data_IF_928456455688
#
_entry.id   IF_928456455688
#
_cell.length_a   1.000
_cell.length_b   1.000
_cell.length_c   1.000
_cell.angle_alpha   90.00
_cell.angle_beta   90.00
_cell.angle_gamma   90.00
#
_symmetry.space_group_name_H-M   'P 1'
#
loop_
_entity.id
_entity.type
_entity.pdbx_description
1 polymer ?
#
# COMPACT_ATOMS: atom_id res chain seq x y z
N UNK A 1 29.97 9.37 -23.19
CA UNK A 1 28.76 8.80 -23.08
C UNK A 1 28.27 8.09 -21.63
N UNK A 2 29.16 7.94 -21.34
CA UNK A 2 28.57 6.57 -19.96
C UNK A 2 28.27 7.56 -18.94
N UNK A 3 29.13 8.49 -18.48
CA UNK A 3 29.13 9.42 -17.59
C UNK A 3 28.08 10.87 -17.67
N UNK A 4 27.48 10.53 -19.04
CA UNK A 4 25.99 11.29 -18.65
C UNK A 4 24.79 10.74 -18.54
N UNK A 5 24.81 9.30 -18.37
CA UNK A 5 23.61 8.87 -18.18
C UNK A 5 23.57 8.14 -17.04
N UNK A 6 24.66 7.77 -15.58
CA UNK A 6 24.78 8.08 -14.42
C UNK A 6 24.26 9.48 -13.41
N UNK A 7 24.64 10.54 -13.85
CA UNK A 7 24.35 11.91 -13.93
C UNK A 7 22.73 12.25 -14.32
N UNK A 8 22.27 11.69 -14.97
CA UNK A 8 21.18 11.90 -16.02
C UNK A 8 19.68 10.76 -15.01
N UNK A 9 20.56 9.75 -14.52
CA UNK A 9 20.01 8.63 -13.48
C UNK A 9 19.37 9.43 -12.07
N UNK A 10 20.13 9.43 -11.23
CA UNK A 10 20.11 10.42 -9.90
C UNK A 10 19.44 11.85 -10.58
N UNK A 11 19.84 12.17 -11.53
CA UNK A 11 18.57 13.61 -11.99
C UNK A 11 17.01 12.84 -11.44
N UNK A 12 16.95 11.98 -11.75
CA UNK A 12 15.27 11.45 -11.98
C UNK A 12 14.69 10.83 -10.74
N UNK A 13 15.56 10.00 -9.71
CA UNK A 13 15.31 10.11 -8.54
C UNK A 13 15.16 11.08 -7.62
N UNK A 14 16.33 12.04 -7.27
CA UNK A 14 15.81 13.22 -6.98
C UNK A 14 14.79 14.36 -7.38
N UNK A 15 14.22 14.35 -8.74
CA UNK A 15 13.05 14.69 -9.80
C UNK A 15 11.91 13.92 -9.05
N UNK A 16 11.76 12.56 -8.91
CA UNK A 16 10.70 12.53 -8.51
C UNK A 16 10.29 12.03 -6.94
N UNK A 17 11.43 12.48 -5.84
CA UNK A 17 11.78 12.26 -4.93
C UNK A 17 10.91 13.85 -4.12
N UNK A 18 11.43 14.70 -5.46
CA UNK A 18 11.12 16.21 -5.07
C UNK A 18 9.47 16.40 -5.29
N UNK A 19 9.14 15.46 -6.72
CA UNK A 19 7.87 15.73 -6.84
C UNK A 19 6.80 15.51 -5.72
N UNK A 20 7.10 14.06 -5.35
CA UNK A 20 6.42 13.44 -3.97
C UNK A 20 6.04 14.51 -3.17
N UNK A 21 7.17 15.04 -2.46
CA UNK A 21 6.99 16.14 -1.29
C UNK A 21 6.22 17.46 -1.76
N UNK A 22 6.03 17.96 -2.67
CA UNK A 22 6.07 19.49 -2.92
C UNK A 22 4.79 19.52 -4.48
N UNK A 23 5.20 18.91 -5.51
CA UNK A 23 4.48 19.08 -6.61
C UNK A 23 3.45 17.66 -7.16
N UNK A 24 2.21 18.20 -6.44
CA UNK A 24 1.35 16.68 -6.90
C UNK A 24 0.95 16.68 -8.05
N UNK A 25 0.61 17.89 -9.17
CA UNK A 25 0.38 17.50 -10.42
C UNK A 25 1.59 16.34 -11.25
N UNK A 26 2.76 17.00 -11.10
CA UNK A 26 3.80 16.73 -11.76
C UNK A 26 3.89 14.82 -11.48
N UNK A 27 3.66 14.49 -9.81
CA UNK A 27 3.85 13.55 -9.42
C UNK A 27 2.23 12.60 -10.53
N UNK A 28 1.25 12.95 -9.79
CA UNK A 28 0.34 12.48 -10.75
C UNK A 28 0.41 11.96 -12.22
N UNK A 29 1.21 13.33 -12.84
CA UNK A 29 1.88 12.73 -14.40
C UNK A 29 2.88 11.24 -14.53
N UNK A 30 3.80 11.49 -13.53
CA UNK A 30 4.32 10.38 -13.32
C UNK A 30 3.74 8.79 -13.26
N UNK A 31 2.88 9.21 -12.30
CA UNK A 31 2.21 8.09 -12.09
C UNK A 31 1.16 7.41 -13.59
N UNK A 32 0.76 8.44 -14.05
CA UNK A 32 -0.13 8.42 -15.31
C UNK A 32 0.82 7.49 -16.77
N UNK A 33 1.95 7.93 -16.68
CA UNK A 33 3.30 7.90 -17.12
C UNK A 33 3.64 6.28 -16.89
N UNK A 34 4.09 6.07 -16.05
CA UNK A 34 4.25 4.92 -15.60
C UNK A 34 3.06 3.31 -15.83
N UNK A 35 1.79 3.94 -15.32
CA UNK A 35 0.64 3.28 -15.40
C UNK A 35 0.19 2.82 -17.02
N UNK A 36 0.86 4.03 -17.88
CA UNK A 36 1.03 3.80 -19.52
C UNK A 36 1.90 2.78 -19.61
N UNK A 37 3.35 3.10 -19.75
CA UNK A 37 4.11 2.03 -19.59
C UNK A 37 3.63 0.50 -19.43
N UNK A 38 3.35 0.38 -17.95
CA UNK A 38 3.28 -1.18 -17.48
C UNK A 38 1.92 -1.32 -18.58
N UNK A 39 0.99 -0.87 -19.10
CA UNK A 39 -0.22 -1.46 -20.14
C UNK A 39 0.27 -1.85 -21.33
N UNK A 40 1.33 -1.13 -21.92
CA UNK A 40 1.74 -1.02 -22.99
C UNK A 40 2.41 -2.45 -23.15
N UNK A 41 3.81 -2.90 -21.83
CA UNK A 41 3.95 -3.84 -22.09
C UNK A 41 3.69 -5.25 -21.89
N UNK A 42 2.46 -4.99 -21.17
CA UNK A 42 1.52 -6.12 -21.31
C UNK A 42 1.07 -6.30 -22.54
N UNK A 43 0.30 -5.41 -23.69
CA UNK A 43 0.05 -5.57 -24.91
C UNK A 43 1.03 -6.38 -25.67
N UNK A 44 2.64 -5.94 -25.57
CA UNK A 44 3.18 -6.64 -26.24
C UNK A 44 3.47 -8.17 -25.74
N UNK A 45 3.13 -8.73 -24.63
CA UNK A 45 3.53 -9.99 -24.15
C UNK A 45 2.44 -10.49 -24.81
N UNK A 46 1.21 -10.28 -25.58
CA UNK A 46 -0.06 -10.70 -25.70
C UNK A 46 -0.54 -11.57 -24.74
N UNK A 47 -0.52 -11.38 -23.67
CA UNK A 47 -1.27 -11.37 -22.28
C UNK A 47 -3.00 -11.11 -22.51
N UNK A 48 -3.83 -12.06 -22.42
CA UNK A 48 -5.50 -12.31 -23.02
C UNK A 48 -5.90 -11.29 -21.48
N UNK A 49 -6.43 -10.60 -21.48
CA UNK A 49 -6.56 -9.71 -20.21
C UNK A 49 -7.72 -9.67 -20.33
N UNK A 50 -8.90 -10.22 -20.89
CA UNK A 50 -10.17 -10.92 -20.82
C UNK A 50 -10.43 -12.01 -19.91
N UNK A 51 -9.41 -12.96 -19.98
CA UNK A 51 -9.16 -14.16 -19.17
C UNK A 51 -9.49 -13.61 -17.80
N UNK A 52 -10.64 -14.52 -17.10
CA UNK A 52 -10.57 -13.90 -15.81
C UNK A 52 -9.63 -15.27 -14.81
N UNK A 53 -8.66 -14.40 -14.41
CA UNK A 53 -7.20 -15.16 -13.42
C UNK A 53 -8.22 -15.30 -12.23
N UNK A 54 -7.71 -17.22 -12.03
CA UNK A 54 -7.94 -17.22 -10.56
C UNK A 54 -7.45 -16.40 -9.20
N UNK A 55 -8.55 -16.29 -8.60
CA UNK A 55 -8.32 -15.74 -6.90
C UNK A 55 -7.62 -16.52 -6.15
N UNK A 56 -7.80 -17.44 -5.93
CA UNK A 56 -6.63 -18.57 -5.06
C UNK A 56 -5.32 -18.61 -5.86
N UNK A 57 -4.54 -17.81 -6.39
CA UNK A 57 -3.14 -17.81 -6.33
C UNK A 57 -2.15 -17.87 -5.70
N UNK A 58 -1.19 -19.20 -5.15
CA UNK A 58 -0.38 -18.77 -3.90
C UNK A 58 1.02 -18.42 -4.82
N UNK A 59 1.75 -17.14 -3.52
CA UNK A 59 2.62 -16.40 -3.77
C UNK A 59 3.89 -17.71 -3.01
N UNK A 60 4.83 -17.89 -3.13
CA UNK A 60 5.73 -18.36 -2.20
C UNK A 60 7.00 -17.38 -2.66
N UNK A 61 7.69 -16.51 -1.30
CA UNK A 61 8.41 -15.54 -1.18
C UNK A 61 9.68 -16.20 -0.82
N UNK A 62 11.30 -15.91 -1.81
CA UNK A 62 12.30 -15.99 -1.63
C UNK A 62 12.42 -15.56 -0.68
N UNK A 63 13.42 -15.95 0.30
CA UNK A 63 14.54 -15.27 1.36
C UNK A 63 14.69 -13.85 1.13
N UNK A 64 15.65 -13.12 0.43
CA UNK A 64 15.70 -11.64 -0.45
C UNK A 64 14.28 -11.07 0.33
N UNK A 65 12.64 -11.44 -0.14
CA UNK A 65 11.71 -10.63 -0.33
C UNK A 65 11.10 -10.69 1.58
N UNK A 66 11.54 -11.80 1.98
CA UNK A 66 11.15 -12.21 3.35
C UNK A 66 11.69 -11.07 4.29
N UNK A 67 13.07 -11.31 3.94
CA UNK A 67 13.93 -9.74 5.00
C UNK A 67 13.54 -8.66 4.83
N UNK A 68 13.64 -8.76 3.45
CA UNK A 68 12.41 -6.94 2.99
C UNK A 68 11.68 -6.56 3.80
N UNK A 69 10.97 -7.63 3.58
CA UNK A 69 9.50 -7.38 4.41
C UNK A 69 9.51 -6.91 5.95
N UNK A 70 10.13 -7.69 6.76
CA UNK A 70 10.89 -7.76 7.93
C UNK A 70 11.61 -7.02 8.19
N UNK A 71 12.04 -6.06 7.38
CA UNK A 71 12.72 -4.41 7.66
C UNK A 71 14.15 -5.27 8.19
N UNK A 72 14.78 -6.14 7.48
CA UNK A 72 16.83 -7.12 7.55
C UNK A 72 17.06 -6.96 6.46
N UNK A 73 16.68 -6.30 5.29
CA UNK A 73 17.55 -5.40 4.65
C UNK A 73 17.42 -4.06 4.05
N UNK A 74 18.30 -3.35 3.10
CA UNK A 74 17.82 -2.27 2.81
C UNK A 74 16.96 -1.04 3.47
N UNK A 75 17.20 0.08 3.67
CA UNK A 75 15.19 0.80 4.17
C UNK A 75 14.73 0.78 2.99
N UNK A 76 15.10 1.01 1.68
CA UNK A 76 14.40 1.40 0.67
C UNK A 76 13.77 0.15 0.17
N UNK A 77 14.10 -0.98 0.27
CA UNK A 77 13.52 -2.20 0.36
C UNK A 77 12.31 -2.58 0.88
N UNK A 78 12.25 -2.35 2.05
CA UNK A 78 11.32 -2.50 3.04
C UNK A 78 9.81 -1.75 2.79
N UNK A 79 9.48 -0.58 2.02
CA UNK A 79 8.26 -0.20 1.85
C UNK A 79 7.48 -0.55 0.63
N UNK A 80 8.54 -0.45 -0.53
CA UNK A 80 7.58 -1.51 -1.12
C UNK A 80 6.95 -2.95 -1.61
N UNK A 81 8.45 -3.32 -1.05
CA UNK A 81 7.98 -5.40 -0.19
C UNK A 81 6.62 -5.33 0.09
N UNK A 82 6.54 -4.53 1.46
CA UNK A 82 5.51 -4.54 2.24
C UNK A 82 4.15 -4.18 1.44
N UNK A 83 4.10 -3.29 0.77
CA UNK A 83 3.23 -2.72 -0.31
C UNK A 83 2.58 -3.76 -0.86
N UNK A 84 3.76 -4.67 -1.59
CA UNK A 84 3.39 -5.52 -2.71
C UNK A 84 2.77 -6.60 -1.74
N UNK A 85 3.19 -6.91 -0.94
CA UNK A 85 2.47 -8.15 0.35
C UNK A 85 0.98 -7.85 0.57
N UNK A 86 0.72 -6.27 0.65
CA UNK A 86 -0.63 -5.75 0.55
C UNK A 86 -1.17 -5.98 -0.20
N UNK A 87 -0.88 -5.92 -0.97
CA UNK A 87 -1.41 -5.77 -2.73
C UNK A 87 -1.68 -7.16 -3.27
N UNK A 88 -0.81 -8.43 -2.55
CA UNK A 88 -1.20 -9.75 -3.39
C UNK A 88 -2.58 -9.92 -2.37
N UNK A 89 -2.55 -9.93 -1.04
CA UNK A 89 -3.70 -9.96 -0.16
C UNK A 89 -4.87 -9.23 -0.44
N UNK A 90 -4.91 -8.03 -0.82
CA UNK A 90 -6.37 -7.48 -1.50
C UNK A 90 -6.26 -7.67 -3.36
N UNK A 91 -5.95 -8.30 -3.67
CA UNK A 91 -6.17 -9.30 -4.72
C UNK A 91 -6.87 -10.87 -4.48
N UNK A 92 -6.79 -11.16 -3.26
CA UNK A 92 -6.84 -12.67 -3.14
C UNK A 92 -6.04 -13.54 -3.38
N UNK A 93 -5.17 -13.18 -3.34
CA UNK A 93 -4.37 -13.41 -3.61
C UNK A 93 -3.60 -14.81 -1.69
N UNK A 94 -2.84 -15.64 -1.99
CA UNK A 94 -2.43 -16.14 -0.67
C UNK A 94 -0.66 -15.86 -0.92
N UNK A 95 -0.08 -15.81 0.45
CA UNK A 95 1.38 -15.89 0.53
C UNK A 95 1.77 -16.78 1.38
N UNK A 96 2.81 -17.46 1.02
CA UNK A 96 3.24 -19.03 1.76
C UNK A 96 4.75 -18.66 1.91
N UNK A 97 5.25 -19.72 2.45
CA UNK A 97 7.18 -19.81 2.76
C UNK A 97 7.05 -21.33 2.22
N UNK A 98 8.30 -21.39 1.94
CA UNK A 98 8.37 -22.56 1.86
C UNK A 98 9.42 -23.16 3.19
N UNK A 99 9.57 -24.59 3.55
CA UNK A 99 10.58 -24.58 4.96
C UNK A 99 12.44 -24.42 4.55
N UNK A 100 12.51 -24.60 3.32
CA UNK A 100 13.85 -24.13 2.58
C UNK A 100 13.87 -22.75 3.34
N UNK A 101 13.26 -21.85 2.58
CA UNK A 101 13.11 -20.61 2.82
C UNK A 101 13.39 -20.17 4.33
N UNK A 102 12.80 -20.89 5.17
CA UNK A 102 13.32 -20.44 6.70
C UNK A 102 14.46 -21.21 7.11
N UNK A 103 14.87 -22.18 6.39
CA UNK A 103 16.27 -22.41 6.89
C UNK A 103 17.07 -21.89 6.30
N UNK A 104 17.23 -21.27 5.23
CA UNK A 104 17.86 -19.82 4.35
C UNK A 104 18.15 -18.71 5.53
N UNK A 105 17.18 -18.21 5.53
CA UNK A 105 16.74 -17.13 6.84
C UNK A 105 17.74 -17.50 8.00
N UNK A 106 17.36 -18.38 8.39
CA UNK A 106 17.84 -18.93 9.69
C UNK A 106 19.84 -18.92 9.65
N UNK A 107 20.10 -19.17 8.97
CA UNK A 107 21.76 -19.67 8.36
C UNK A 107 22.09 -17.85 8.40
N UNK A 108 21.13 -17.40 7.31
CA UNK A 108 21.72 -15.86 7.21
C UNK A 108 21.70 -14.84 8.73
N UNK A 109 20.54 -14.97 9.86
CA UNK A 109 20.73 -14.36 11.07
C UNK A 109 21.72 -15.11 11.95
N UNK A 110 22.03 -16.30 11.59
CA UNK A 110 23.16 -16.96 12.63
C UNK A 110 24.03 -16.15 11.91
N UNK A 111 24.73 -16.30 10.41
CA UNK A 111 25.83 -15.90 10.47
C UNK A 111 25.83 -14.00 11.04
N UNK A 112 24.63 -13.62 10.83
CA UNK A 112 24.87 -11.94 11.54
C UNK A 112 24.79 -11.54 13.41
N UNK A 113 24.38 -12.77 13.65
CA UNK A 113 24.47 -13.05 15.03
C UNK A 113 26.32 -13.30 15.74
N UNK A 114 26.67 -14.44 14.56
CA UNK A 114 27.89 -14.33 15.55
C UNK A 114 28.91 -13.59 14.40
N UNK A 115 28.97 -12.77 13.60
CA UNK A 115 29.44 -11.19 12.74
C UNK A 115 29.13 -10.06 13.61
N UNK A 116 27.95 -9.92 14.44
CA UNK A 116 27.44 -8.80 14.87
C UNK A 116 28.39 -7.73 15.80
N UNK A 117 28.87 -6.69 15.01
CA UNK A 117 29.44 -5.54 15.08
C UNK A 117 28.13 -4.31 15.30
N UNK A 118 28.17 -3.67 16.40
CA UNK A 118 27.12 -2.19 16.12
C UNK A 118 28.04 -1.04 15.36
N UNK A 119 29.23 -1.06 15.69
CA UNK A 119 30.25 0.22 14.94
C UNK A 119 30.70 -0.43 13.34
N UNK A 120 30.72 -1.34 13.38
CA UNK A 120 31.28 -2.09 11.70
C UNK A 120 30.20 -3.63 11.57
N UNK A 121 29.03 -2.89 10.84
CA UNK A 121 27.96 -3.74 10.58
C UNK A 121 28.44 -4.55 8.87
N UNK A 122 28.94 -6.21 9.30
CA UNK A 122 29.67 -6.29 8.52
C UNK A 122 28.42 -7.33 7.28
N UNK A 123 27.33 -7.85 7.65
CA UNK A 123 26.31 -7.55 6.93
C UNK A 123 24.98 -6.71 6.69
N UNK A 124 23.80 -7.12 5.46
CA UNK A 124 22.78 -6.09 5.65
C UNK A 124 21.86 -6.52 7.12
N UNK A 125 22.12 -7.72 7.43
CA UNK A 125 21.11 -7.78 8.58
C UNK A 125 21.04 -6.89 9.79
N UNK A 126 22.54 -6.70 9.86
CA UNK A 126 23.51 -6.05 10.89
C UNK A 126 23.66 -4.15 10.61
N UNK A 127 23.42 -4.33 9.64
CA UNK A 127 23.45 -2.55 9.36
C UNK A 127 21.86 -2.66 9.54
N UNK A 128 20.96 -3.43 8.93
CA UNK A 128 19.43 -3.17 9.00
C UNK A 128 19.16 -3.32 10.55
N UNK A 129 19.71 -3.82 11.54
CA UNK A 129 19.37 -3.93 13.19
C UNK A 129 19.91 -2.57 13.46
N UNK A 130 21.01 -2.04 13.58
CA UNK A 130 21.58 -1.03 13.89
C UNK A 130 20.86 0.18 13.47
N UNK A 131 20.16 0.07 11.96
CA UNK A 131 19.16 1.31 11.55
C UNK A 131 17.92 1.38 12.13
N UNK A 132 17.42 0.09 13.14
CA UNK A 132 16.13 -0.06 13.45
C UNK A 132 16.40 -0.16 15.02
N UNK A 133 17.19 0.47 15.21
CA UNK A 133 17.66 0.42 16.81
C UNK A 133 18.03 -1.50 17.55
N UNK A 134 17.97 -2.25 16.72
CA UNK A 134 18.06 -3.66 17.69
C UNK A 134 19.94 -4.14 17.81
N UNK A 135 19.70 -4.97 18.44
CA UNK A 135 20.78 -5.43 18.82
C UNK A 135 21.13 -6.67 18.57
N UNK A 136 22.26 -7.36 19.09
CA UNK A 136 22.37 -8.63 18.68
C UNK A 136 21.81 -9.77 19.69
N UNK A 137 21.22 -9.67 20.81
CA UNK A 137 20.11 -10.24 21.65
C UNK A 137 19.09 -10.17 20.71
N UNK A 138 18.81 -9.46 20.69
CA UNK A 138 16.58 -9.43 19.86
C UNK A 138 17.28 -10.20 18.37
N UNK A 139 18.48 -10.39 17.99
CA UNK A 139 18.78 -11.63 16.67
C UNK A 139 18.21 -12.87 17.55
N UNK A 140 19.35 -13.03 18.38
CA UNK A 140 18.97 -14.46 18.65
C UNK A 140 17.85 -14.63 19.31
N UNK A 141 16.98 -13.84 19.93
CA UNK A 141 15.26 -14.19 20.27
C UNK A 141 14.88 -14.59 19.16
N UNK A 142 14.52 -13.80 17.64
CA UNK A 142 14.25 -14.15 16.84
C UNK A 142 14.61 -15.53 16.18
N UNK A 143 15.81 -15.46 16.00
CA UNK A 143 16.12 -16.93 15.26
C UNK A 143 16.12 -17.98 16.22
N UNK A 144 15.53 -18.17 17.33
CA UNK A 144 15.40 -18.91 18.37
C UNK A 144 13.55 -19.07 18.17
N UNK A 145 13.24 -18.56 17.63
CA UNK A 145 11.50 -18.88 17.03
C UNK A 145 11.10 -18.14 16.11
N UNK A 146 12.32 -18.46 15.36
CA UNK A 146 12.30 -17.76 13.99
C UNK A 146 11.11 -18.06 13.07
N UNK A 147 10.37 -19.44 12.81
CA UNK A 147 9.41 -19.73 12.48
C UNK A 147 7.91 -19.38 12.77
N UNK A 148 7.69 -18.81 14.33
CA UNK A 148 7.28 -18.58 14.93
C UNK A 148 6.78 -16.72 14.60
N UNK A 149 7.76 -16.24 14.34
CA UNK A 149 7.99 -14.90 14.46
C UNK A 149 7.70 -14.62 12.71
N UNK A 150 8.26 -14.90 12.06
CA UNK A 150 7.94 -14.60 10.17
C UNK A 150 6.13 -15.03 10.06
N UNK A 151 5.87 -15.92 11.03
CA UNK A 151 4.19 -16.10 10.90
C UNK A 151 3.63 -15.17 11.38
N UNK A 152 3.63 -14.56 12.71
CA UNK A 152 3.07 -13.50 13.14
C UNK A 152 3.01 -12.16 12.19
N UNK A 153 4.60 -11.92 12.33
CA UNK A 153 4.93 -10.83 11.58
C UNK A 153 4.06 -10.56 9.71
N UNK A 154 4.30 -11.73 9.48
CA UNK A 154 4.20 -11.97 7.86
C UNK A 154 2.73 -12.21 7.45
N UNK A 155 2.12 -12.77 8.16
CA UNK A 155 0.84 -13.65 8.29
C UNK A 155 0.69 -14.63 7.20
N UNK A 156 1.43 -15.66 7.07
CA UNK A 156 2.21 -16.56 6.18
C UNK A 156 1.71 -17.72 6.63
N UNK A 157 1.19 -19.14 5.84
CA UNK A 157 1.71 -20.29 5.98
C UNK A 157 3.08 -20.37 5.71
N UNK A 158 3.36 -21.68 5.69
CA UNK A 158 4.79 -22.69 5.63
C UNK A 158 4.28 -24.23 5.16
N UNK A 159 4.84 -23.65 3.43
CA UNK A 159 4.62 -25.21 3.25
C UNK A 159 6.07 -25.97 3.12
N UNK A 160 6.18 -27.19 3.95
CA UNK A 160 7.10 -27.87 3.62
C UNK A 160 7.34 -28.89 2.16
N UNK A 161 8.68 -29.00 1.80
CA UNK A 161 8.98 -29.96 0.95
C UNK A 161 8.81 -31.23 1.29
N UNK A 162 8.64 -32.31 0.89
CA UNK A 162 8.80 -33.84 1.20
C UNK A 162 10.37 -33.70 0.64
N UNK A 163 11.07 -34.76 1.95
CA UNK A 163 12.26 -35.48 1.96
C UNK A 163 12.99 -36.07 0.34
N UNK A 164 12.12 -37.29 -0.22
CA UNK A 164 12.24 -37.35 -1.22
C UNK A 164 12.17 -36.73 -2.57
N UNK A 165 10.85 -35.76 -2.28
CA UNK A 165 11.43 -34.61 -3.17
C UNK A 165 12.09 -33.55 -3.44
N UNK A 166 12.70 -33.26 -1.91
CA UNK A 166 14.19 -32.39 -2.04
C UNK A 166 15.14 -33.43 -2.61
N UNK A 167 15.24 -34.75 -2.40
CA UNK A 167 16.04 -35.52 -2.95
C UNK A 167 16.58 -35.73 -4.16
N UNK A 168 15.26 -35.15 -5.14
CA UNK A 168 15.30 -35.32 -6.80
C UNK A 168 15.48 -33.67 -7.11
N UNK A 169 15.09 -33.02 -6.51
CA UNK A 169 15.02 -31.34 -6.96
C UNK A 169 17.09 -31.29 -6.48
N UNK A 170 17.41 -31.46 -5.67
CA UNK A 170 19.35 -31.54 -5.20
C UNK A 170 19.92 -32.38 -6.46
N UNK A 171 19.54 -33.15 -6.87
CA UNK A 171 20.25 -33.98 -7.94
C UNK A 171 19.50 -33.81 -9.21
N UNK A 172 19.26 -32.50 -9.59
CA UNK A 172 18.79 -32.08 -10.78
C UNK A 172 19.70 -31.45 -11.65
N UNK A 173 19.85 -31.59 -13.09
CA UNK A 173 21.05 -30.86 -13.73
C UNK A 173 20.76 -29.03 -13.61
N UNK A 174 19.56 -28.72 -13.14
CA UNK A 174 19.48 -26.96 -13.06
C UNK A 174 20.17 -26.91 -12.20
N UNK A 175 20.32 -27.25 -11.15
CA UNK A 175 21.87 -27.08 -9.89
C UNK A 175 22.71 -27.50 -10.00
N UNK A 176 23.41 -28.36 -11.25
CA UNK A 176 24.60 -28.61 -11.42
C UNK A 176 24.86 -26.91 -12.14
N UNK A 177 24.01 -26.37 -13.15
CA UNK A 177 24.36 -25.48 -14.11
C UNK A 177 23.98 -24.37 -13.76
N UNK A 178 22.85 -23.99 -12.34
CA UNK A 178 23.03 -22.69 -11.70
C UNK A 178 24.24 -22.54 -10.53
N UNK A 179 24.85 -23.50 -10.22
CA UNK A 179 25.90 -23.96 -8.97
C UNK A 179 26.97 -22.90 -9.96
N UNK A 180 27.32 -23.03 -11.38
CA UNK A 180 28.09 -22.53 -12.13
C UNK A 180 28.74 -20.62 -11.67
N UNK A 181 27.27 -20.13 -11.63
CA UNK A 181 26.85 -18.94 -11.12
C UNK A 181 26.89 -18.45 -10.08
N UNK A 182 26.80 -19.27 -8.68
CA UNK A 182 26.25 -19.42 -7.48
C UNK A 182 28.23 -19.43 -6.58
N UNK A 183 28.04 -18.66 -5.57
CA UNK A 183 29.26 -18.72 -4.67
C UNK A 183 28.94 -20.15 -4.12
N UNK A 184 27.85 -20.21 -3.61
CA UNK A 184 27.27 -21.52 -3.01
C UNK A 184 26.70 -22.71 -3.38
N UNK A 185 27.00 -23.77 -3.50
CA UNK A 185 25.83 -25.06 -3.70
C UNK A 185 24.79 -24.61 -2.85
N UNK A 186 24.97 -24.91 -1.65
CA UNK A 186 23.15 -24.47 -1.21
C UNK A 186 22.63 -23.32 -1.70
N UNK A 187 22.70 -22.55 -1.92
CA UNK A 187 21.79 -21.74 -2.02
C UNK A 187 21.51 -21.88 -3.69
N UNK A 188 21.98 -22.77 -4.57
CA UNK A 188 21.35 -23.43 -5.93
C UNK A 188 20.72 -24.26 -5.80
N UNK A 189 20.43 -24.56 -4.83
CA UNK A 189 19.68 -26.00 -4.20
C UNK A 189 18.30 -25.39 -3.67
N UNK A 190 18.35 -24.95 -2.74
CA UNK A 190 17.41 -23.68 -2.87
C UNK A 190 16.85 -23.42 -3.86
N UNK A 191 17.56 -22.35 -4.57
CA UNK A 191 17.26 -21.57 -5.72
C UNK A 191 15.99 -22.83 -6.27
N UNK A 192 16.76 -23.74 -7.09
CA UNK A 192 16.08 -25.08 -8.03
C UNK A 192 14.72 -25.77 -6.99
N UNK A 193 15.25 -26.20 -6.11
CA UNK A 193 14.20 -26.61 -5.54
C UNK A 193 12.70 -25.83 -4.81
N UNK A 194 13.01 -24.26 -4.92
CA UNK A 194 11.84 -23.66 -5.16
C UNK A 194 10.97 -23.37 -6.37
N UNK A 195 11.56 -23.64 -7.31
CA UNK A 195 10.95 -23.37 -8.43
C UNK A 195 10.69 -24.60 -9.55
N UNK A 196 11.32 -25.93 -8.90
CA UNK A 196 10.85 -27.12 -9.15
C UNK A 196 9.41 -27.38 -8.70
N UNK A 197 9.50 -27.14 -7.07
CA UNK A 197 8.31 -27.51 -6.37
C UNK A 197 6.75 -26.35 -6.68
N UNK A 198 7.15 -25.49 -7.29
CA UNK A 198 6.08 -24.44 -8.05
C UNK A 198 5.87 -25.14 -9.57
N UNK A 199 6.49 -25.89 -10.23
CA UNK A 199 6.32 -26.82 -11.16
C UNK A 199 5.51 -27.88 -10.38
N UNK A 200 6.12 -28.80 -9.68
CA UNK A 200 5.21 -29.54 -9.03
C UNK A 200 3.74 -29.49 -9.03
N UNK A 201 3.98 -28.41 -7.96
CA UNK A 201 2.29 -27.42 -7.51
C UNK A 201 1.34 -27.40 -8.74
N UNK A 202 2.24 -26.91 -9.41
CA UNK A 202 0.85 -26.40 -11.22
C UNK A 202 1.31 -27.59 -11.84
N UNK A 203 0.87 -29.39 -11.44
CA UNK A 203 1.33 -30.79 -11.83
C UNK A 203 1.92 -30.46 -13.42
N UNK A 204 3.21 -30.14 -13.42
CA UNK A 204 4.10 -29.75 -14.26
C UNK A 204 4.78 -28.52 -15.52
N UNK A 205 4.81 -28.51 -16.42
CA UNK A 205 5.20 -27.30 -17.30
C UNK A 205 3.42 -26.53 -17.60
N UNK A 206 3.55 -25.80 -18.04
CA UNK A 206 1.56 -24.97 -18.15
C UNK A 206 2.02 -23.87 -19.35
N UNK A 207 0.98 -24.37 -20.47
CA UNK A 207 1.37 -22.87 -21.13
C UNK A 207 0.67 -21.61 -21.40
N UNK A 208 -0.61 -21.73 -20.48
CA UNK A 208 -1.43 -20.55 -20.10
C UNK A 208 -1.16 -19.84 -19.12
N UNK A 209 -1.02 -18.73 -19.02
CA UNK A 209 -0.20 -18.16 -17.87
C UNK A 209 -1.75 -18.15 -16.80
N UNK A 210 -2.74 -17.87 -17.29
CA UNK A 210 -4.36 -17.44 -16.40
C UNK A 210 -4.51 -19.10 -15.63
N UNK A 211 -3.27 -20.24 -16.29
CA UNK A 211 -3.60 -21.23 -15.18
C UNK A 211 -2.19 -21.31 -14.32
N UNK A 212 -1.48 -20.40 -14.13
CA UNK A 212 -0.57 -20.38 -13.16
C UNK A 212 -1.02 -19.88 -11.82
N UNK A 213 -1.44 -20.83 -10.80
CA UNK A 213 -1.99 -20.77 -9.76
C UNK A 213 -0.24 -20.76 -8.65
N UNK A 214 0.35 -21.19 -8.95
CA UNK A 214 1.55 -20.51 -7.83
C UNK A 214 2.40 -19.92 -8.59
N UNK A 215 3.35 -19.50 -7.87
CA UNK A 215 4.66 -18.75 -8.02
C UNK A 215 5.39 -18.42 -7.23
N UNK A 216 7.28 -18.83 -7.51
CA UNK A 216 8.09 -17.96 -6.53
C UNK A 216 8.53 -16.83 -6.64
N UNK A 217 8.32 -15.90 -5.78
CA UNK A 217 8.52 -14.20 -5.89
C UNK A 217 9.91 -14.46 -5.68
N UNK A 218 11.02 -13.40 -6.38
CA UNK A 218 12.23 -13.70 -5.89
C UNK A 218 12.24 -12.34 -6.89
N UNK A 219 13.77 -11.33 -6.10
CA UNK A 219 13.83 -10.23 -7.01
C UNK A 219 15.41 -10.33 -6.82
N UNK A 220 16.16 -11.68 -7.39
CA UNK A 220 16.66 -12.25 -7.86
C UNK A 220 16.92 -12.43 -9.40
N UNK A 221 17.39 -11.50 -10.13
CA UNK A 221 17.16 -11.34 -11.27
C UNK A 221 18.18 -12.42 -12.22
N UNK A 222 19.29 -12.86 -11.59
CA UNK A 222 19.66 -14.34 -12.50
C UNK A 222 18.92 -15.47 -12.03
N UNK A 223 18.26 -15.73 -10.86
CA UNK A 223 17.15 -16.59 -10.85
C UNK A 223 16.46 -17.06 -11.97
N UNK A 224 15.48 -15.77 -11.93
CA UNK A 224 14.43 -15.14 -12.82
C UNK A 224 15.08 -15.84 -14.09
N UNK A 225 15.93 -14.63 -14.50
CA UNK A 225 16.38 -15.44 -16.09
C UNK A 225 17.10 -16.63 -16.23
N UNK A 226 17.54 -17.13 -15.58
CA UNK A 226 18.00 -18.76 -15.81
C UNK A 226 16.76 -19.48 -15.86
N UNK A 227 15.43 -19.55 -15.25
CA UNK A 227 14.10 -20.29 -15.06
C UNK A 227 13.91 -20.06 -16.41
N UNK A 228 13.80 -18.57 -16.96
CA UNK A 228 12.70 -18.25 -18.06
C UNK A 228 13.97 -18.74 -18.94
N UNK A 229 15.14 -19.20 -18.98
CA UNK A 229 15.70 -19.70 -19.89
C UNK A 229 16.53 -21.55 -20.13
N UNK A 230 15.24 -22.16 -19.10
CA UNK A 230 15.27 -23.10 -19.07
C UNK A 230 13.40 -23.72 -19.05
N UNK A 231 12.99 -22.66 -19.96
CA UNK A 231 11.90 -22.83 -20.86
C UNK A 231 11.76 -22.97 -22.12
N UNK A 232 11.30 -23.79 -22.86
CA UNK A 232 11.26 -24.17 -23.81
C UNK A 232 9.57 -23.94 -24.56
N UNK A 233 9.39 -23.50 -25.89
CA UNK A 233 8.31 -23.13 -26.52
C UNK A 233 7.09 -22.60 -25.59
N UNK A 234 6.94 -21.74 -25.51
CA UNK A 234 6.08 -21.01 -25.01
C UNK A 234 5.13 -21.72 -23.46
N UNK A 235 6.26 -22.11 -22.60
CA UNK A 235 6.13 -22.64 -21.28
C UNK A 235 6.20 -21.42 -20.21
N UNK A 236 5.07 -21.10 -19.67
CA UNK A 236 5.08 -20.55 -18.46
C UNK A 236 6.08 -20.39 -17.21
N UNK A 237 6.92 -19.81 -16.95
CA UNK A 237 7.99 -20.03 -15.82
C UNK A 237 7.50 -20.09 -14.37
N UNK A 238 7.99 -20.56 -13.48
CA UNK A 238 8.14 -20.75 -11.78
C UNK A 238 7.94 -19.46 -11.52
N UNK A 239 9.47 -18.71 -11.65
CA UNK A 239 9.40 -17.35 -11.15
C UNK A 239 8.91 -15.74 -11.30
N UNK A 240 8.58 -15.29 -10.40
CA UNK A 240 8.28 -13.99 -10.72
C UNK A 240 8.68 -13.34 -10.58
N UNK A 241 9.19 -11.84 -10.33
CA UNK A 241 10.12 -10.64 -10.25
C UNK A 241 9.08 -9.24 -9.63
N UNK A 242 9.13 -9.02 -8.27
CA UNK A 242 7.95 -8.27 -7.71
C UNK A 242 7.35 -6.84 -8.57
N UNK A 243 8.44 -6.07 -9.62
CA UNK A 243 7.77 -5.73 -10.54
C UNK A 243 6.94 -6.13 -11.57
N UNK A 244 7.35 -7.49 -11.86
CA UNK A 244 6.33 -7.95 -12.72
C UNK A 244 5.06 -8.30 -11.83
N UNK A 245 5.20 -9.08 -11.38
CA UNK A 245 4.03 -9.12 -9.90
C UNK A 245 3.09 -7.95 -9.89
N UNK A 246 3.93 -7.12 -9.49
CA UNK A 246 3.00 -5.53 -9.05
C UNK A 246 1.84 -5.22 -10.38
N UNK A 247 3.17 -5.64 -11.56
CA UNK A 247 2.15 -5.06 -12.80
C UNK A 247 0.99 -5.92 -13.38
N UNK A 248 1.16 -7.52 -13.18
CA UNK A 248 0.28 -8.56 -12.46
C UNK A 248 -1.28 -8.26 -12.05
N UNK A 249 -0.89 -7.81 -10.92
CA UNK A 249 -2.24 -7.52 -10.18
C UNK A 249 -2.93 -6.56 -10.29
N UNK A 250 -2.47 -5.66 -10.73
CA UNK A 250 -2.74 -4.09 -11.09
C UNK A 250 -3.63 -4.35 -12.64
N UNK A 251 -3.19 -5.53 -13.78
CA UNK A 251 -4.39 -6.11 -14.62
C UNK A 251 -5.20 -6.58 -13.76
N UNK A 252 -5.26 -7.13 -12.77
CA UNK A 252 -6.84 -8.11 -12.35
C UNK A 252 -7.55 -6.70 -11.75
N UNK A 253 -6.85 -5.58 -11.30
CA UNK A 253 -7.76 -4.31 -10.90
C UNK A 253 -7.72 -3.09 -10.99
N UNK A 254 -7.67 -2.85 -12.34
CA UNK A 254 -7.25 -1.71 -12.68
C UNK A 254 -7.88 -0.49 -12.14
N UNK A 255 -8.91 -0.83 -11.80
CA UNK A 255 -9.81 0.54 -11.27
C UNK A 255 -9.36 0.77 -9.81
N UNK A 256 -9.47 -0.51 -9.03
CA UNK A 256 -9.18 -0.43 -7.51
C UNK A 256 -8.15 0.08 -7.23
N UNK A 257 -6.75 -0.29 -8.00
CA UNK A 257 -5.42 -0.32 -7.84
C UNK A 257 -4.10 0.99 -8.55
N UNK A 258 -4.76 1.41 -9.37
CA UNK A 258 -4.19 2.25 -10.05
C UNK A 258 -2.98 3.13 -9.42
N UNK A 259 -3.85 3.62 -7.99
CA UNK A 259 -3.29 4.15 -7.35
C UNK A 259 -2.38 3.82 -6.54
N UNK A 260 -2.54 2.69 -6.17
CA UNK A 260 -1.62 1.56 -5.38
C UNK A 260 -0.23 1.13 -6.49
N UNK A 261 -0.49 0.73 -7.26
CA UNK A 261 0.57 0.21 -8.17
C UNK A 261 1.32 1.11 -8.76
N UNK A 262 0.72 2.54 -9.30
CA UNK A 262 1.46 3.42 -9.72
C UNK A 262 2.74 3.65 -8.14
N UNK A 263 2.34 3.85 -6.94
CA UNK A 263 2.99 4.42 -5.88
C UNK A 263 3.83 3.25 -5.52
N UNK A 264 3.30 1.87 -5.63
CA UNK A 264 4.62 1.10 -5.24
C UNK A 264 5.70 0.93 -6.66
N UNK A 265 5.11 0.85 -7.96
CA UNK A 265 6.18 0.78 -9.18
C UNK A 265 7.26 2.03 -8.90
N UNK A 266 6.81 3.58 -8.62
CA UNK A 266 7.42 4.54 -8.63
C UNK A 266 9.03 4.63 -7.56
N UNK A 267 7.93 3.70 -6.10
CA UNK A 267 9.18 3.44 -4.83
C UNK A 267 10.16 2.41 -5.30
N UNK A 268 9.76 1.19 -6.15
CA UNK A 268 10.52 0.42 -6.36
C UNK A 268 11.92 0.90 -7.70
N UNK A 269 11.07 1.64 -8.74
CA UNK A 269 12.13 2.66 -9.25
C UNK A 269 13.15 3.20 -8.77
N UNK A 270 12.64 3.86 -7.41
CA UNK A 270 13.50 4.84 -6.66
C UNK A 270 14.61 3.67 -5.76
N UNK A 271 14.38 2.67 -5.42
CA UNK A 271 14.70 1.41 -4.68
C UNK A 271 15.79 0.85 -5.45
N UNK A 272 15.15 0.32 -6.80
CA UNK A 272 16.47 -0.03 -7.86
C UNK A 272 17.48 0.71 -8.12
N UNK A 273 17.29 1.94 -8.32
CA UNK A 273 18.15 3.23 -8.57
C UNK A 273 18.87 3.65 -7.32
N UNK A 274 18.65 3.55 -6.20
CA UNK A 274 19.27 3.78 -5.42
C UNK A 274 20.41 2.79 -5.16
N UNK A 275 20.12 1.75 -5.36
CA UNK A 275 20.82 0.17 -5.21
C UNK A 275 22.21 -0.15 -6.02
N UNK A 276 21.77 0.04 -7.23
CA UNK A 276 22.92 0.34 -8.32
C UNK A 276 23.79 1.08 -8.35
N UNK A 277 23.49 2.33 -7.51
CA UNK A 277 24.50 3.92 -7.31
C UNK A 277 25.13 3.14 -6.40
N UNK A 278 24.91 2.39 -4.92
CA UNK A 278 25.87 2.42 -4.28
C UNK A 278 26.44 1.70 -4.49
N UNK A 279 27.94 1.51 -3.60
CA UNK A 279 29.45 0.78 -4.04
C UNK A 279 29.28 -0.16 -2.87
N UNK A 280 30.02 -1.32 -3.62
CA UNK A 280 29.94 -2.53 -3.58
C UNK A 280 30.59 -2.60 -2.02
N UNK A 281 30.20 -3.78 -1.22
CA UNK A 281 30.85 -4.24 0.07
C UNK A 281 32.33 -4.28 0.09
N UNK A 282 32.49 -5.16 -0.96
CA UNK A 282 34.13 -4.86 -0.80
C UNK A 282 34.96 -3.49 -1.06
N UNK A 283 34.26 -2.69 -1.78
CA UNK A 283 34.54 -1.48 -1.40
C UNK A 283 34.45 -0.36 -0.63
N UNK A 284 33.10 -0.54 0.03
CA UNK A 284 33.25 0.15 1.41
C UNK A 284 33.85 -0.85 2.37
N UNK A 285 34.22 -1.75 2.38
CA UNK A 285 35.25 -2.83 3.30
C UNK A 285 36.40 -2.02 3.50
N UNK A 286 36.97 -1.90 1.98
CA UNK A 286 38.55 -1.32 2.15
C UNK A 286 38.67 0.32 2.19
N UNK A 287 37.55 1.07 1.73
CA UNK A 287 37.53 2.03 2.40
C UNK A 287 37.39 2.28 4.38
N UNK A 288 37.24 1.51 4.56
CA UNK A 288 36.64 1.29 6.02
C UNK A 288 37.99 0.65 6.63
N UNK A 289 39.22 0.10 6.24
CA UNK A 289 39.85 -0.24 6.42
C UNK A 289 40.66 0.87 6.23
N UNK A 290 40.97 1.58 5.22
CA UNK A 290 41.73 2.81 5.34
C UNK A 290 41.75 3.61 5.75
N UNK A 291 40.41 3.74 6.33
CA UNK A 291 40.13 5.30 7.56
C UNK A 291 40.57 4.40 8.48
N UNK A 292 40.65 3.32 9.12
CA UNK A 292 40.96 3.18 10.57
C UNK A 292 42.52 3.18 10.31
N UNK A 293 42.90 2.57 9.52
CA UNK A 293 45.00 2.79 9.62
C UNK A 293 45.39 4.48 9.23
N UNK A 294 44.41 5.28 8.61
CA UNK A 294 44.83 6.81 8.35
C UNK A 294 44.78 7.83 9.07
N UNK A 295 43.29 7.61 9.59
CA UNK A 295 42.61 8.91 10.42
C UNK A 295 42.26 8.76 11.75
N UNK A 296 42.86 9.41 12.98
CA UNK A 296 42.23 9.03 14.41
C UNK A 296 41.20 10.04 14.39
N UNK A 297 40.15 9.17 14.15
CA UNK A 297 38.81 9.91 14.56
C UNK A 297 37.88 9.61 15.59
N UNK A 298 37.28 10.62 16.25
CA UNK A 298 36.35 9.83 17.28
C UNK A 298 35.33 9.30 16.80
N UNK A 299 34.64 8.30 18.16
CA UNK A 299 33.73 7.21 17.54
C UNK A 299 32.41 7.90 16.87
N UNK A 300 32.16 8.47 16.99
CA UNK A 300 31.03 9.75 16.83
C UNK A 300 31.18 10.35 15.09
N UNK A 301 32.46 10.96 14.66
CA UNK A 301 32.70 11.54 13.29
C UNK A 301 33.04 9.98 12.46
N UNK A 302 33.71 8.73 12.95
CA UNK A 302 33.40 7.42 12.18
C UNK A 302 32.35 7.37 12.14
N UNK A 303 31.20 7.24 12.78
CA UNK A 303 30.01 6.90 12.51
C UNK A 303 29.40 7.61 11.55
N UNK A 304 29.34 9.20 11.47
CA UNK A 304 28.93 10.01 10.83
C UNK A 304 29.72 9.68 9.13
N UNK A 305 31.37 9.50 9.17
CA UNK A 305 31.36 9.27 8.29
C UNK A 305 31.13 7.64 7.51
N UNK A 306 31.00 6.75 7.94
CA UNK A 306 30.79 5.85 7.62
C UNK A 306 29.20 5.46 6.59
N UNK A 307 28.48 6.24 7.85
CA UNK A 307 27.18 6.49 7.23
C UNK A 307 27.01 7.54 6.04
N UNK A 308 27.97 8.49 5.98
CA UNK A 308 27.86 9.10 4.49
C UNK A 308 28.59 8.49 3.44
N UNK A 309 29.42 7.44 3.50
CA UNK A 309 30.33 6.99 2.85
C UNK A 309 29.91 6.06 2.51
N UNK A 310 28.65 5.24 3.11
CA UNK A 310 27.68 4.13 2.33
C UNK A 310 26.35 4.61 1.73
N UNK A 311 26.73 5.93 1.88
CA UNK A 311 25.75 6.03 0.98
C UNK A 311 25.90 7.20 -0.19
N UNK A 312 27.61 6.41 -0.76
CA UNK A 312 28.39 7.70 -1.82
C UNK A 312 27.99 6.80 -2.96
N UNK A 313 28.06 7.22 -4.07
CA UNK A 313 28.67 6.44 -5.17
C UNK A 313 29.70 5.71 -5.42
N UNK A 314 30.02 4.49 -5.99
CA UNK A 314 31.11 3.87 -6.64
C UNK A 314 32.26 4.56 -7.00
N UNK A 315 32.22 5.68 -7.92
CA UNK A 315 33.07 6.15 -8.61
C UNK A 315 33.74 7.41 -7.22
N UNK A 316 33.07 8.46 -5.99
CA UNK A 316 33.19 9.06 -5.18
C UNK A 316 34.30 8.03 -3.85
N UNK A 317 34.18 6.75 -3.72
CA UNK A 317 34.59 6.16 -2.85
C UNK A 317 35.82 5.55 -3.69
N UNK A 318 36.25 5.44 -4.91
CA UNK A 318 36.90 5.03 -5.60
C UNK A 318 38.07 5.96 -5.70
N UNK A 319 37.67 7.24 -5.64
CA UNK A 319 38.52 8.57 -5.53
C UNK A 319 38.97 8.85 -4.33
N UNK A 320 38.04 8.40 -3.66
CA UNK A 320 38.38 8.76 -1.59
C UNK A 320 40.07 7.44 -1.80
N UNK A 321 39.40 6.06 -2.21
CA UNK A 321 40.26 5.13 -2.26
C UNK A 321 41.98 5.47 -3.04
N UNK A 322 41.31 6.61 -3.98
CA UNK A 322 43.26 6.73 -4.70
C UNK A 322 43.71 7.75 -4.13
N UNK A 323 43.06 8.40 -3.14
CA UNK A 323 43.98 9.83 -2.33
C UNK A 323 44.75 8.97 -1.17
N UNK A 324 44.31 7.50 -0.57
CA UNK A 324 45.54 6.79 0.17
C UNK A 324 46.62 6.74 0.34
N UNK A 325 47.34 7.03 -0.64
CA UNK A 325 48.82 7.33 -1.36
C UNK A 325 49.44 8.50 -0.20
N UNK A 326 48.14 9.58 -0.72
CA UNK A 326 48.74 10.57 0.10
C UNK A 326 47.73 10.85 1.62
N UNK A 327 48.49 10.69 2.71
CA UNK A 327 47.61 10.42 4.11
C UNK A 327 47.24 11.57 4.43
N UNK A 328 47.61 12.97 3.80
CA UNK A 328 47.62 14.52 4.17
C UNK A 328 46.60 14.70 3.69
N UNK A 329 46.30 14.51 2.14
CA UNK A 329 44.98 15.07 1.26
C UNK A 329 43.73 13.80 1.49
N UNK A 330 44.02 12.48 2.03
CA UNK A 330 43.05 11.62 2.54
C UNK A 330 42.21 12.48 3.45
N UNK A 331 42.92 12.45 4.92
CA UNK A 331 42.50 12.96 6.17
C UNK A 331 41.69 14.80 5.63
N UNK A 332 42.15 15.33 4.92
CA UNK A 332 41.55 16.59 4.62
C UNK A 332 39.82 16.39 3.80
N UNK A 333 40.11 15.39 3.26
CA UNK A 333 38.59 14.91 2.36
C UNK A 333 37.95 14.18 2.82
N UNK A 334 38.33 13.72 4.01
CA UNK A 334 37.58 12.82 5.26
C UNK A 334 37.30 13.94 6.06
N UNK A 335 37.88 14.75 6.38
CA UNK A 335 37.01 16.13 7.46
C UNK A 335 36.23 16.63 6.47
N UNK A 336 36.60 16.84 5.30
CA UNK A 336 35.22 17.89 4.67
C UNK A 336 34.11 16.74 4.62
N UNK A 337 34.24 15.69 4.61
CA UNK A 337 32.56 15.04 4.51
C UNK A 337 31.89 14.56 5.44
N UNK A 338 32.95 14.79 6.77
CA UNK A 338 32.34 14.70 8.29
C UNK A 338 31.59 16.24 8.52
N UNK A 339 32.21 17.59 8.14
CA UNK A 339 31.74 18.70 8.18
C UNK A 339 30.43 18.85 7.43
N UNK A 340 30.58 18.71 6.28
CA UNK A 340 29.30 18.64 5.69
C UNK A 340 28.20 17.62 5.62
N UNK A 341 28.78 16.59 6.54
CA UNK A 341 27.49 15.80 6.98
C UNK A 341 26.32 15.98 8.03
N UNK A 342 27.82 16.72 8.96
CA UNK A 342 27.16 17.48 10.14
C UNK A 342 26.29 18.48 10.04
N UNK A 343 26.71 19.70 9.32
CA UNK A 343 25.94 20.83 8.53
C UNK A 343 24.55 20.34 8.06
N UNK A 344 24.33 18.91 6.99
CA UNK A 344 23.09 18.42 6.53
C UNK A 344 22.15 17.57 7.43
N UNK A 345 23.13 17.18 8.40
CA UNK A 345 22.05 16.65 9.34
C UNK A 345 21.57 17.51 10.33
N UNK A 346 22.48 18.83 10.72
CA UNK A 346 21.80 19.88 11.31
C UNK A 346 20.47 20.27 10.85
N UNK A 347 20.76 20.57 9.41
CA UNK A 347 20.01 21.15 8.63
C UNK A 347 18.23 20.70 8.55
N UNK A 348 18.53 19.18 8.38
CA UNK A 348 17.54 18.40 8.25
C UNK A 348 16.78 17.97 9.69
N UNK A 349 17.44 18.87 11.28
CA UNK A 349 16.96 18.51 12.18
C UNK A 349 16.28 19.72 11.92
N UNK A 350 16.56 20.83 11.94
CA UNK A 350 16.08 22.31 12.00
C UNK A 350 14.56 22.19 11.18
N UNK A 351 14.84 21.76 9.29
CA UNK A 351 13.76 21.21 9.34
C UNK A 351 12.17 20.29 9.41
N UNK A 352 12.67 19.56 10.04
CA UNK A 352 11.94 18.63 10.86
C UNK A 352 11.33 18.99 11.88
N UNK A 353 11.99 19.82 12.85
CA UNK A 353 11.76 20.79 13.72
C UNK A 353 10.31 21.57 13.18
N UNK A 354 10.42 22.43 12.02
CA UNK A 354 10.17 23.31 11.34
C UNK A 354 8.60 22.75 10.63
N UNK A 355 9.23 21.41 10.63
CA UNK A 355 7.84 20.63 9.90
C UNK A 355 6.94 20.09 10.94
N UNK A 356 7.67 19.62 11.95
CA UNK A 356 6.71 19.34 13.07
C UNK A 356 5.30 20.29 13.64
N UNK A 357 6.80 22.13 14.00
CA UNK A 357 5.81 22.64 14.81
C UNK A 357 4.73 23.12 12.69
N UNK A 358 4.71 23.16 12.23
CA UNK A 358 3.76 23.75 11.13
C UNK A 358 2.32 22.66 11.30
N UNK A 359 3.13 21.15 11.05
CA UNK A 359 1.95 20.46 11.63
C UNK A 359 0.91 20.31 12.67
N UNK A 360 1.50 20.80 14.07
CA UNK A 360 0.79 21.00 15.29
C UNK A 360 0.25 21.97 15.02
N UNK A 361 0.60 23.24 14.20
CA UNK A 361 -0.12 24.29 14.26
C UNK A 361 -1.94 23.91 13.31
N UNK A 362 -1.52 23.58 12.12
CA UNK A 362 -2.33 23.03 11.16
C UNK A 362 -3.35 21.70 11.89
N UNK A 363 -2.65 21.08 12.88
CA UNK A 363 -4.04 20.22 13.52
C UNK A 363 -4.60 21.09 14.37
N UNK A 364 -4.06 21.88 15.38
CA UNK A 364 -4.90 23.17 15.84
C UNK A 364 -5.95 23.63 15.08
N UNK A 365 -5.49 24.62 14.16
CA UNK A 365 -6.44 25.13 13.20
C UNK A 365 -7.62 24.20 12.69
N UNK A 366 -7.25 22.78 12.75
CA UNK A 366 -7.95 21.82 11.91
C UNK A 366 -9.01 21.37 12.88
N UNK A 367 -8.73 21.26 14.26
CA UNK A 367 -9.46 21.12 15.52
C UNK A 367 -10.34 22.56 15.18
N UNK A 368 -10.03 23.41 15.30
CA UNK A 368 -11.09 24.73 15.73
C UNK A 368 -12.35 25.01 14.38
N UNK A 369 -11.64 24.29 13.18
CA UNK A 369 -12.69 24.37 12.12
C UNK A 369 -13.58 23.05 12.21
N UNK A 370 -13.51 21.44 12.73
CA UNK A 370 -14.05 21.15 13.18
C UNK A 370 -15.13 21.20 14.53
N UNK A 371 -14.45 22.36 15.59
CA UNK A 371 -15.56 22.53 16.30
C UNK A 371 -16.21 23.98 15.91
N UNK A 372 -16.09 24.47 15.31
CA UNK A 372 -17.09 25.36 14.15
C UNK A 372 -18.28 24.95 13.60
N UNK A 373 -17.60 24.05 12.68
CA UNK A 373 -18.28 22.81 12.00
C UNK A 373 -19.44 22.03 12.37
N UNK A 374 -19.25 22.15 14.06
CA UNK A 374 -20.47 20.83 14.85
C UNK A 374 -20.87 22.02 15.64
N UNK A 375 -20.62 23.12 15.84
CA UNK A 375 -21.64 24.30 16.03
C UNK A 375 -22.52 24.82 15.23
N UNK A 376 -22.00 24.78 13.78
CA UNK A 376 -23.23 25.43 12.70
C UNK A 376 -24.10 23.70 12.59
N UNK A 377 -23.59 22.68 12.78
CA UNK A 377 -24.43 21.64 12.24
C UNK A 377 -25.58 21.53 13.36
N UNK A 378 -25.27 21.79 14.73
CA UNK A 378 -25.85 22.24 16.08
C UNK A 378 -26.95 22.93 15.66
N UNK A 379 -26.50 24.29 15.32
CA UNK A 379 -27.78 25.59 14.99
C UNK A 379 -28.70 24.97 13.59
N UNK A 380 -28.08 24.35 12.75
CA UNK A 380 -29.05 24.28 11.25
C UNK A 380 -29.85 23.43 12.00
N UNK A 381 -30.01 22.16 12.89
CA UNK A 381 -30.34 21.06 13.10
C UNK A 381 -31.82 21.83 14.25
N UNK A 382 -31.16 22.95 14.89
CA UNK A 382 -31.89 23.53 15.81
C UNK A 382 -33.06 24.22 15.21
N UNK A 383 -32.27 24.94 14.05
CA UNK A 383 -33.22 25.95 12.77
C UNK A 383 -34.07 25.23 11.92
N UNK A 384 -34.05 23.59 11.81
CA UNK A 384 -34.77 22.83 10.94
C UNK A 384 -35.89 22.75 12.06
N UNK A 385 -35.81 22.19 13.38
CA UNK A 385 -36.60 21.89 14.69
C UNK A 385 -38.03 23.16 14.68
N UNK A 386 -37.23 24.09 14.65
CA UNK A 386 -38.12 25.39 14.36
C UNK A 386 -38.90 25.66 13.22
N UNK A 387 -38.59 25.10 12.49
CA UNK A 387 -39.42 25.19 11.26
C UNK A 387 -40.32 23.92 10.91
N UNK A 388 -40.02 22.97 11.71
CA UNK A 388 -40.92 21.88 11.70
C UNK A 388 -42.08 22.28 13.13
N UNK A 389 -41.72 22.87 13.99
CA UNK A 389 -43.17 23.21 14.92
C UNK A 389 -43.61 24.15 14.35
N UNK A 390 -42.90 25.24 13.14
CA UNK A 390 -44.19 26.24 12.84
C UNK A 390 -44.93 25.58 11.90
N UNK A 391 -44.26 24.56 10.80
CA UNK A 391 -45.14 24.13 10.33
C UNK A 391 -46.38 23.01 10.77
N UNK A 392 -45.80 22.58 11.95
CA UNK A 392 -47.05 22.06 12.75
C UNK A 392 -48.28 23.07 13.68
N UNK A 393 -47.57 24.32 13.58
CA UNK A 393 -48.53 25.26 14.35
C UNK A 393 -49.47 25.73 13.23
N UNK A 394 -49.02 25.98 11.61
CA UNK A 394 -49.60 26.43 10.32
C UNK A 394 -50.81 25.32 10.54
N UNK A 395 -50.77 24.27 10.27
CA UNK A 395 -51.58 22.73 9.72
C UNK A 395 -52.58 22.74 10.80
N UNK A 396 -52.46 23.27 12.03
CA UNK A 396 -53.04 22.82 13.13
C UNK A 396 -54.59 24.11 13.05
N UNK A 397 -53.79 25.59 12.38
CA UNK A 397 -54.71 26.02 12.20
C UNK A 397 -55.16 26.11 11.02
N UNK A 398 -54.98 25.80 9.97
CA UNK A 398 -55.39 25.24 8.69
C UNK A 398 -56.76 24.20 8.88
N UNK A 399 -56.34 23.31 10.36
CA UNK A 399 -57.49 22.17 10.11
C UNK A 399 -58.51 22.71 11.03
N UNK A 400 -58.16 24.00 11.81
CA UNK A 400 -59.00 24.93 13.06
C UNK A 400 -60.42 25.68 12.11
N UNK A 401 -59.73 26.21 10.83
CA UNK A 401 -60.38 26.60 10.16
C UNK A 401 -61.10 26.02 8.77
N UNK A 402 -60.90 25.42 8.94
CA UNK A 402 -61.17 24.17 7.75
C UNK A 402 -62.69 23.26 8.13
N UNK A 403 -62.44 23.20 9.87
CA UNK A 403 -63.09 22.51 10.78
C UNK A 403 -64.71 23.62 10.58
N UNK A 404 -63.83 24.56 10.76
CA UNK A 404 -65.15 26.33 11.52
C UNK A 404 -66.12 26.65 9.84
N UNK A 405 -65.21 26.79 8.83
CA UNK A 405 -65.73 26.04 7.67
C UNK A 405 -67.52 25.17 7.72
N UNK A 406 -66.52 24.11 7.87
CA UNK A 406 -67.46 22.91 8.02
C UNK A 406 -68.73 23.48 8.58
N UNK A 407 -68.53 23.98 9.83
CA UNK A 407 -69.96 23.77 11.15
C UNK A 407 -70.12 25.48 10.35
N UNK A 408 -69.72 25.92 9.71
CA UNK A 408 -70.48 27.14 8.89
C UNK A 408 -71.32 26.70 7.75
N UNK A 409 -70.74 25.80 7.05
CA UNK A 409 -71.17 25.18 5.84
C UNK A 409 -72.86 23.98 6.28
N UNK A 410 -72.32 22.92 7.37
CA UNK A 410 -73.76 22.55 8.40
C UNK A 410 -74.93 23.76 8.72
N UNK A 411 -74.40 24.25 9.60
CA UNK A 411 -75.52 25.50 10.00
C UNK A 411 -76.18 25.91 8.89
N UNK A 412 -75.53 26.77 7.95
CA UNK A 412 -76.46 27.42 6.75
C UNK A 412 -77.37 26.17 5.97
N UNK A 413 -76.65 24.98 5.72
CA UNK A 413 -77.69 24.29 5.41
C UNK A 413 -78.72 23.32 6.18
N UNK A 414 -78.94 23.67 7.56
CA UNK A 414 -79.59 23.57 8.52
C UNK A 414 -80.62 24.55 8.46
N UNK A 415 -79.88 25.82 8.21
CA UNK A 415 -80.80 27.00 8.10
C UNK A 415 -81.64 27.17 6.97
N UNK A 416 -81.04 26.32 6.07
CA UNK A 416 -81.98 26.54 4.17
C UNK A 416 -82.74 25.58 4.39
N UNK A 417 -82.95 24.20 4.79
CA UNK A 417 -83.73 23.24 5.13
C UNK A 417 -84.77 23.29 5.93
N UNK A 418 -84.42 24.19 7.05
CA UNK A 418 -85.82 25.17 8.12
C UNK A 418 -86.72 25.81 7.32
N UNK A 419 -85.99 26.93 6.87
CA UNK A 419 -86.44 27.89 5.77
C UNK A 419 -87.58 27.66 5.17
N UNK A 420 -86.85 26.42 4.31
CA UNK A 420 -87.36 25.48 3.13
C UNK A 420 -89.00 24.99 3.97
N UNK A 421 -89.08 24.01 4.80
CA UNK A 421 -90.12 23.67 5.79
C UNK A 421 -91.27 24.84 6.62
N UNK A 422 -90.39 26.00 6.66
CA UNK A 422 -91.16 26.56 6.92
C UNK A 422 -92.10 27.66 5.84
N UNK A 423 -91.78 27.46 4.79
CA UNK A 423 -92.16 28.05 3.64
C UNK A 423 -93.35 27.03 2.97
N UNK A 424 -92.81 25.79 2.68
CA UNK A 424 -93.80 24.52 2.89
C UNK A 424 -94.78 24.20 3.73
N UNK A 425 -95.21 24.77 5.33
CA UNK A 425 -95.67 24.83 5.89
C UNK A 425 -96.59 25.72 6.03
N UNK A 426 -95.88 27.42 5.39
CA UNK A 426 -97.19 28.24 5.09
C UNK A 426 -98.25 27.90 3.57
N UNK A 427 -97.50 27.39 2.71
CA UNK A 427 -97.80 27.20 1.41
C UNK A 427 -98.84 25.68 1.77
N UNK A 428 -98.68 25.40 2.23
CA UNK A 428 -99.91 24.00 2.94
C UNK A 428 -100.99 24.64 3.83
N UNK A 429 -100.41 25.66 4.32
CA UNK A 429 -101.40 26.56 5.09
C UNK A 429 -101.75 27.33 4.58
N UNK A 430 -102.18 28.17 3.20
CA UNK A 430 -102.27 28.50 2.44
C UNK A 430 -103.39 28.04 1.38
N UNK A 431 -102.99 26.59 1.28
CA UNK A 431 -103.45 25.83 0.21
C UNK A 431 -105.10 25.26 0.86
N UNK A 432 -104.66 25.34 2.32
CA UNK A 432 -105.59 24.71 3.23
C UNK A 432 -106.69 25.41 3.44
N UNK A 433 -106.46 26.90 3.33
CA UNK A 433 -107.20 28.22 3.69
C UNK A 433 -107.99 28.63 2.50
N UNK A 434 -107.40 28.67 1.34
CA UNK A 434 -107.96 29.18 -0.28
C UNK A 434 -108.96 27.59 -0.81
N UNK A 435 -108.64 26.53 -0.38
CA UNK A 435 -109.20 25.55 -1.08
C UNK A 435 -109.73 24.10 0.16
N UNK A 436 -110.80 24.51 0.21
CA UNK A 436 -110.90 23.37 1.82
C UNK A 436 -110.82 22.32 1.41
N UNK A 437 -112.29 22.14 0.33
CA UNK A 437 -112.18 20.94 -0.79
C UNK A 437 -111.15 19.58 -0.88
N UNK A 438 -110.28 20.40 -0.94
CA UNK A 438 -108.81 19.35 -0.95
C UNK A 438 -108.45 18.78 0.32
N UNK A 439 -108.99 19.19 0.97
CA UNK A 439 -108.06 18.74 2.39
C UNK A 439 -109.69 17.75 3.49
N UNK A 440 -110.88 17.75 2.75
CA UNK A 440 -112.12 17.49 3.45
C UNK A 440 -111.57 15.51 3.27
N UNK A 441 -110.67 15.22 2.47
CA UNK A 441 -110.69 13.56 2.16
C UNK A 441 -109.56 13.17 3.02
N UNK A 442 -108.93 13.73 3.79
CA UNK A 442 -107.60 13.40 4.85
C UNK A 442 -108.12 12.64 6.05
N UNK A 443 -109.55 13.08 6.52
CA UNK A 443 -109.63 12.61 7.53
C UNK A 443 -109.42 10.97 7.70
N UNK A 444 -109.94 10.31 6.89
CA UNK A 444 -109.93 8.75 6.87
C UNK A 444 -108.63 8.00 7.05
N UNK A 445 -107.33 8.82 6.44
CA UNK A 445 -105.86 8.26 6.70
C UNK A 445 -105.64 8.58 7.63
N UNK A 446 -105.53 8.82 9.03
CA UNK A 446 -104.91 9.07 10.52
C UNK A 446 -106.24 8.42 11.42
N UNK A 447 -106.44 6.95 11.24
CA UNK A 447 -106.54 6.08 11.74
C UNK A 447 -105.59 4.70 12.35
#
# INVERSE_FOLDING_TARGET
LIHDVEGSFMAHVNFLQHIEGGYHYLYQTAERIYLGSVIASFLETGVDLESKMDNNIIYYLDTQIVLEALDLQKAEDTLPTQELLKLIRATGGKIRLLDITINEIHKIIELAINNYSKSHPTTTVNEACVRIGKNKTWLISINGKLESFIKAELQVDIDGILETKMSLYSKSEDVNLLKQTRIHKSTAIHDVAAYLHVRDRREGNIRLFQKAKYWFVTANKKLADFNISRKTNGFVNETIMPEELTSLLFLKNPQKLAKKVSQIGLNELIAQTLSEEYASKELINEIDIAIKESADLSAEDYNILFSSIALQSTNKIQKLLEEISDKRKFNESIHKLIEKERTKRAKSKEEKLQRQKLFEEVNHEKLSLEEKLKNLEAKLSQGEKEREEQQERIRKIEEQQAESLLKRKKAQRSFWLALGGLILSIVIFLVALYYPTLFSGMKDFIK
#
